data_IF_294187417574
#
_entry.id   IF_294187417574
#
_cell.length_a   1.000
_cell.length_b   1.000
_cell.length_c   1.000
_cell.angle_alpha   90.00
_cell.angle_beta   90.00
_cell.angle_gamma   90.00
#
_symmetry.space_group_name_H-M   'P 1'
#
loop_
_entity.id
_entity.type
_entity.pdbx_description
1 polymer ?
#
# COMPACT_ATOMS: atom_id res chain seq x y z
N UNK A 1 27.00 -14.15 -93.27
CA UNK A 1 26.43 -13.65 -92.16
C UNK A 1 26.63 -12.24 -91.74
N UNK A 2 25.37 -11.27 -92.08
CA UNK A 2 23.86 -11.14 -91.41
C UNK A 2 23.75 -11.08 -90.10
N UNK A 3 23.32 -10.29 -89.17
CA UNK A 3 23.18 -9.06 -88.96
C UNK A 3 23.89 -8.05 -88.01
N UNK A 4 23.94 -7.19 -88.87
CA UNK A 4 24.43 -5.40 -88.33
C UNK A 4 23.46 -4.98 -87.68
N UNK A 5 23.71 -4.12 -86.56
CA UNK A 5 23.00 -2.64 -86.24
C UNK A 5 21.16 -2.00 -86.31
N UNK A 6 21.26 -2.11 -85.27
CA UNK A 6 20.39 -0.57 -84.90
C UNK A 6 20.00 0.06 -83.58
N UNK A 7 20.47 0.85 -83.16
CA UNK A 7 19.66 1.90 -82.28
C UNK A 7 19.52 2.01 -80.97
N UNK A 8 19.86 3.04 -79.98
CA UNK A 8 19.78 4.26 -79.97
C UNK A 8 18.49 5.07 -79.75
N UNK A 9 17.83 5.51 -79.07
CA UNK A 9 16.82 6.14 -78.97
C UNK A 9 15.36 5.57 -78.35
N UNK A 10 15.54 5.45 -76.96
CA UNK A 10 14.00 5.71 -76.48
C UNK A 10 14.15 6.75 -75.01
N UNK A 11 14.81 7.48 -74.81
CA UNK A 11 14.07 8.39 -73.68
C UNK A 11 15.01 9.99 -73.94
N UNK A 12 15.12 10.57 -74.96
CA UNK A 12 14.95 12.04 -75.54
C UNK A 12 13.97 12.20 -76.27
N UNK A 13 13.04 12.01 -75.51
CA UNK A 13 11.67 12.84 -75.62
C UNK A 13 10.93 13.56 -74.49
N UNK A 14 11.23 15.02 -74.14
CA UNK A 14 11.40 16.17 -74.95
C UNK A 14 11.97 17.23 -73.84
N UNK A 15 12.61 17.97 -74.44
CA UNK A 15 13.76 19.32 -73.47
C UNK A 15 13.38 19.88 -74.71
N UNK A 16 12.52 20.93 -74.53
CA UNK A 16 12.78 22.85 -74.74
C UNK A 16 11.06 23.02 -75.12
N UNK A 17 10.77 24.31 -74.83
CA UNK A 17 9.80 25.13 -75.24
C UNK A 17 8.32 24.85 -74.14
N UNK A 18 8.13 25.40 -73.40
CA UNK A 18 7.83 26.90 -73.71
C UNK A 18 7.37 27.50 -72.04
N UNK A 19 8.69 28.83 -71.64
CA UNK A 19 7.95 30.02 -70.33
C UNK A 19 6.67 30.11 -71.19
N UNK A 20 5.23 30.08 -70.24
CA UNK A 20 4.11 31.04 -70.63
C UNK A 20 3.22 30.37 -69.79
N UNK A 21 3.48 31.29 -68.49
CA UNK A 21 1.97 31.63 -68.29
C UNK A 21 1.03 30.69 -66.99
N UNK A 22 1.22 30.24 -66.01
CA UNK A 22 0.14 29.85 -65.09
C UNK A 22 0.55 30.73 -63.85
N UNK A 23 -0.92 31.40 -63.39
CA UNK A 23 -1.10 32.32 -62.31
C UNK A 23 -0.49 31.11 -60.45
N UNK A 24 0.38 32.09 -60.07
CA UNK A 24 0.43 31.77 -58.80
C UNK A 24 -0.69 31.90 -57.61
N UNK A 25 -1.63 30.71 -57.61
CA UNK A 25 -3.32 30.94 -57.07
C UNK A 25 -2.33 31.22 -55.53
N UNK A 26 -2.31 32.83 -55.13
CA UNK A 26 -2.35 33.21 -53.99
C UNK A 26 -3.32 32.09 -52.66
N UNK A 27 -3.72 31.03 -52.17
CA UNK A 27 -3.52 30.77 -51.20
C UNK A 27 -4.04 31.99 -50.07
N UNK A 28 -4.85 32.94 -49.74
CA UNK A 28 -4.88 33.06 -48.72
C UNK A 28 -4.94 32.10 -47.48
N UNK A 29 -4.31 32.09 -46.57
CA UNK A 29 -3.78 32.10 -45.28
C UNK A 29 -5.10 32.34 -44.57
N UNK A 30 -6.40 30.94 -44.49
CA UNK A 30 -7.29 31.54 -43.08
C UNK A 30 -6.65 31.48 -42.28
N UNK A 31 -6.44 32.65 -41.43
CA UNK A 31 -6.26 32.68 -40.30
C UNK A 31 -6.59 32.63 -39.55
N UNK A 32 -6.68 30.85 -38.74
CA UNK A 32 -7.21 29.95 -37.65
C UNK A 32 -7.06 30.36 -36.16
N UNK A 33 -6.20 31.83 -36.15
CA UNK A 33 -5.66 31.96 -34.67
C UNK A 33 -7.00 32.54 -33.61
N UNK A 34 -8.25 32.52 -34.09
CA UNK A 34 -9.42 32.61 -33.43
C UNK A 34 -10.30 31.09 -33.39
N UNK A 35 -9.65 30.32 -33.74
CA UNK A 35 -10.38 28.76 -33.50
C UNK A 35 -9.51 28.72 -32.12
N UNK A 36 -10.71 28.49 -31.24
CA UNK A 36 -10.09 28.00 -29.79
C UNK A 36 -9.89 26.60 -30.01
N UNK A 37 -8.98 25.52 -29.95
CA UNK A 37 -8.73 24.36 -29.50
C UNK A 37 -9.92 23.47 -28.99
N UNK A 38 -10.21 22.28 -29.43
CA UNK A 38 -11.82 21.76 -28.71
C UNK A 38 -10.99 21.45 -27.12
N UNK A 39 -12.03 22.06 -26.01
CA UNK A 39 -11.48 21.41 -24.93
C UNK A 39 -10.85 20.04 -25.09
N UNK A 40 -9.76 19.80 -23.89
CA UNK A 40 -8.94 18.49 -23.89
C UNK A 40 -10.06 17.69 -23.73
N UNK A 41 -10.23 16.28 -24.23
CA UNK A 41 -11.57 15.44 -23.68
C UNK A 41 -11.01 15.69 -22.27
N UNK A 42 -12.44 15.21 -21.67
CA UNK A 42 -12.57 15.11 -20.33
C UNK A 42 -11.91 13.58 -19.81
N UNK A 43 -11.04 13.77 -19.02
CA UNK A 43 -10.23 12.52 -18.50
C UNK A 43 -11.56 11.57 -17.75
N UNK A 44 -11.13 10.38 -18.27
CA UNK A 44 -12.46 9.45 -18.45
C UNK A 44 -12.14 9.14 -16.54
N UNK A 45 -13.37 9.95 -16.17
CA UNK A 45 -13.84 9.50 -15.11
C UNK A 45 -13.23 8.42 -13.72
N UNK A 46 -11.99 8.91 -13.04
CA UNK A 46 -11.70 8.12 -12.03
C UNK A 46 -12.57 7.10 -11.45
N UNK A 47 -12.52 5.81 -11.80
CA UNK A 47 -13.12 4.53 -11.27
C UNK A 47 -14.33 5.25 -9.78
N UNK A 48 -15.50 5.45 -9.53
CA UNK A 48 -15.91 5.62 -8.55
C UNK A 48 -15.80 4.62 -7.14
N UNK A 49 -14.86 5.18 -6.36
CA UNK A 49 -14.16 3.94 -5.83
C UNK A 49 -15.37 3.85 -4.90
N UNK A 50 -15.67 2.45 -4.27
CA UNK A 50 -16.85 1.66 -4.00
C UNK A 50 -16.66 2.10 -2.64
N UNK A 51 -17.98 2.51 -2.41
CA UNK A 51 -18.57 3.23 -0.92
C UNK A 51 -17.94 2.89 0.53
N UNK A 52 -17.23 3.04 0.89
CA UNK A 52 -16.74 2.68 2.41
C UNK A 52 -17.95 2.71 3.34
N UNK A 53 -18.61 1.70 3.40
CA UNK A 53 -19.19 1.05 4.67
C UNK A 53 -19.48 2.00 6.41
N UNK A 54 -18.08 1.73 6.14
CA UNK A 54 -17.34 2.34 8.25
C UNK A 54 -17.24 3.77 7.86
N UNK A 55 -17.23 4.52 7.04
CA UNK A 55 -16.85 6.01 7.23
C UNK A 55 -17.49 6.56 7.66
N UNK A 56 -17.72 7.45 8.89
CA UNK A 56 -18.44 8.02 9.52
C UNK A 56 -17.90 9.95 9.43
N UNK A 57 -19.07 10.69 8.92
CA UNK A 57 -18.21 11.85 9.08
C UNK A 57 -18.40 12.30 10.05
N UNK A 58 -17.34 13.01 10.95
CA UNK A 58 -17.66 14.05 12.01
C UNK A 58 -17.72 15.42 11.87
N UNK A 59 -17.60 16.30 11.17
CA UNK A 59 -17.63 16.99 10.89
C UNK A 59 -17.69 17.31 9.45
N UNK A 60 -18.03 17.42 8.65
CA UNK A 60 -17.55 18.65 6.95
C UNK A 60 -17.30 20.36 7.84
N UNK A 61 -16.98 20.39 8.77
CA UNK A 61 -16.44 22.20 8.79
C UNK A 61 -17.37 22.97 7.86
N UNK A 62 -18.38 22.92 7.72
CA UNK A 62 -19.47 23.84 6.95
C UNK A 62 -19.60 25.04 8.21
N UNK A 63 -19.76 25.17 9.30
CA UNK A 63 -19.74 26.37 9.87
C UNK A 63 -19.03 26.26 10.98
N UNK A 64 -18.71 27.58 11.55
CA UNK A 64 -17.72 27.98 12.71
C UNK A 64 -18.05 27.53 14.31
N UNK A 65 -19.20 26.52 14.43
CA UNK A 65 -19.51 25.69 15.97
C UNK A 65 -18.56 25.04 16.25
N UNK A 66 -18.05 25.07 17.15
CA UNK A 66 -17.06 23.97 17.43
C UNK A 66 -15.57 24.16 17.18
N UNK A 67 -15.31 25.31 16.38
CA UNK A 67 -13.98 25.55 15.66
C UNK A 67 -13.29 26.65 16.22
N UNK A 68 -11.91 26.69 16.21
CA UNK A 68 -10.67 27.90 16.78
C UNK A 68 -9.81 27.60 15.98
N UNK A 69 -9.37 28.60 15.73
CA UNK A 69 -7.97 28.87 14.85
C UNK A 69 -7.48 29.87 15.45
N UNK A 70 -5.94 30.20 14.55
CA UNK A 70 -5.09 31.39 14.56
C UNK A 70 -6.11 32.67 13.97
N UNK A 71 -6.13 33.58 15.13
CA UNK A 71 -7.15 34.62 14.09
C UNK A 71 -8.62 34.26 13.99
N UNK A 72 -9.53 34.86 13.08
CA UNK A 72 -10.89 34.80 13.16
C UNK A 72 -11.50 32.67 12.14
N UNK A 73 -12.11 32.36 12.44
CA UNK A 73 -12.62 31.55 11.78
C UNK A 73 -13.09 31.48 10.66
N UNK A 74 -12.75 31.46 9.73
CA UNK A 74 -13.24 31.82 8.17
C UNK A 74 -13.36 30.37 7.14
N UNK A 75 -15.01 30.60 6.59
CA UNK A 75 -15.64 29.32 6.17
C UNK A 75 -15.71 29.67 4.89
N UNK A 76 -14.80 29.04 3.95
CA UNK A 76 -14.26 28.95 2.08
C UNK A 76 -15.90 28.29 1.74
N UNK A 77 -16.54 27.93 0.76
CA UNK A 77 -17.81 28.05 -0.04
C UNK A 77 -17.33 26.95 -1.50
N UNK A 78 -16.30 27.72 -1.90
CA UNK A 78 -15.09 27.06 -3.32
C UNK A 78 -14.69 26.09 -2.96
N UNK A 79 -14.01 24.89 -3.47
CA UNK A 79 -13.22 24.31 -3.49
C UNK A 79 -13.23 23.61 -2.68
N UNK A 80 -14.58 22.87 -1.58
CA UNK A 80 -14.44 22.06 -0.65
C UNK A 80 -14.35 20.28 -0.84
N UNK A 81 -13.76 19.82 -0.29
CA UNK A 81 -13.85 18.23 -0.48
C UNK A 81 -15.15 17.38 0.12
N UNK A 82 -15.78 18.08 1.51
CA UNK A 82 -17.07 17.45 1.36
C UNK A 82 -18.15 18.53 2.17
N UNK A 83 -19.37 18.60 2.21
CA UNK A 83 -20.47 19.34 2.39
C UNK A 83 -20.58 20.39 1.38
N UNK A 84 -20.57 21.36 2.20
CA UNK A 84 -20.73 23.23 1.67
C UNK A 84 -19.81 23.86 1.93
N UNK A 85 -18.58 23.71 2.89
CA UNK A 85 -17.70 24.59 3.09
C UNK A 85 -16.66 23.97 4.00
N UNK A 86 -15.64 24.72 3.65
CA UNK A 86 -14.02 24.36 4.70
C UNK A 86 -13.59 25.40 5.49
N UNK A 87 -13.16 25.34 6.62
CA UNK A 87 -12.24 25.75 7.79
C UNK A 87 -10.95 26.47 6.94
N UNK A 88 -10.52 27.92 6.44
CA UNK A 88 -9.19 28.24 6.12
C UNK A 88 -8.69 29.32 6.95
N UNK A 89 -7.37 29.67 7.06
CA UNK A 89 -6.68 30.55 7.10
C UNK A 89 -5.20 30.41 6.60
N UNK A 90 -4.43 31.83 7.05
CA UNK A 90 -3.41 31.94 6.27
C UNK A 90 -2.23 32.13 7.41
N UNK A 91 -0.85 31.87 7.11
CA UNK A 91 0.16 32.26 7.83
C UNK A 91 0.77 33.42 7.29
N UNK A 92 0.91 34.42 7.40
CA UNK A 92 1.20 35.91 6.63
C UNK A 92 2.72 36.11 7.79
N UNK A 93 3.70 36.60 6.26
CA UNK A 93 4.57 37.06 6.60
C UNK A 93 4.45 37.61 7.86
N UNK A 94 5.82 37.62 8.44
CA UNK A 94 5.96 37.81 10.15
C UNK A 94 5.73 37.16 11.11
N UNK A 95 4.35 36.13 10.49
CA UNK A 95 4.15 35.14 11.78
C UNK A 95 4.69 33.59 10.86
N UNK A 96 4.53 32.55 12.27
CA UNK A 96 4.87 31.29 12.35
C UNK A 96 4.03 29.98 12.31
N UNK A 97 3.34 30.24 12.77
CA UNK A 97 2.14 29.52 13.67
C UNK A 97 0.59 29.40 12.91
N UNK A 98 0.21 28.04 12.81
CA UNK A 98 -1.21 27.83 12.59
C UNK A 98 -1.81 26.12 13.93
N UNK A 99 -2.96 26.98 13.59
CA UNK A 99 -4.10 25.39 14.49
C UNK A 99 -4.93 25.88 13.70
N UNK A 100 -5.80 24.61 13.76
CA UNK A 100 -7.03 24.00 13.81
C UNK A 100 -7.28 23.15 15.06
N UNK A 101 -8.57 23.76 15.76
CA UNK A 101 -8.63 23.07 17.08
C UNK A 101 -10.89 22.65 16.49
N UNK A 102 -10.92 21.75 16.44
CA UNK A 102 -11.98 21.33 16.77
C UNK A 102 -13.14 20.88 18.30
N UNK A 103 -13.60 21.37 18.57
CA UNK A 103 -14.55 20.60 19.93
C UNK A 103 -16.00 21.04 20.22
N UNK A 104 -16.38 19.87 19.65
CA UNK A 104 -18.13 19.72 19.75
C UNK A 104 -18.63 19.87 20.90
N UNK A 105 -19.87 20.22 21.16
CA UNK A 105 -20.97 20.47 22.05
C UNK A 105 -21.20 19.10 23.03
N UNK A 106 -21.04 17.96 22.00
CA UNK A 106 -21.23 16.53 22.59
C UNK A 106 -19.83 15.32 21.91
N UNK A 107 -19.78 14.45 23.12
CA UNK A 107 -18.74 13.46 22.17
C UNK A 107 -19.29 13.25 21.14
N UNK A 108 -18.52 12.51 20.58
CA UNK A 108 -18.51 11.48 18.97
C UNK A 108 -18.33 9.71 18.94
N UNK A 109 -19.12 9.26 19.07
CA UNK A 109 -18.99 7.63 18.96
C UNK A 109 -18.70 7.05 17.45
N UNK A 110 -17.58 6.74 17.50
CA UNK A 110 -16.93 6.12 15.71
C UNK A 110 -17.30 5.15 15.85
N UNK A 111 -17.80 3.64 16.83
CA UNK A 111 -18.35 2.21 16.74
C UNK A 111 -16.73 1.64 16.20
N UNK A 112 -15.75 2.30 16.53
CA UNK A 112 -14.12 1.56 16.07
C UNK A 112 -13.30 1.17 17.40
N UNK A 113 -12.53 0.75 17.02
CA UNK A 113 -11.44 0.11 18.27
C UNK A 113 -10.20 0.73 18.20
N UNK A 114 -9.27 0.60 18.95
CA UNK A 114 -7.85 1.29 19.30
C UNK A 114 -6.60 0.54 17.72
N UNK A 115 -7.63 -0.61 17.85
CA UNK A 115 -6.51 -1.49 16.62
C UNK A 115 -7.36 -1.38 14.93
N UNK A 116 -8.64 -0.97 15.47
CA UNK A 116 -8.85 -0.83 13.75
C UNK A 116 -9.14 0.61 12.97
N UNK A 117 -9.24 1.56 13.60
CA UNK A 117 -9.51 2.82 13.50
C UNK A 117 -8.32 3.63 12.75
N UNK A 118 -9.00 4.24 11.82
CA UNK A 118 -8.58 5.05 10.91
C UNK A 118 -9.54 6.64 11.04
N UNK A 119 -8.46 7.71 11.91
CA UNK A 119 -8.82 9.16 11.00
C UNK A 119 -8.57 9.64 10.04
N UNK A 120 -9.37 10.24 9.62
CA UNK A 120 -8.96 10.57 7.96
C UNK A 120 -9.71 12.30 7.66
N UNK A 121 -9.21 13.14 7.31
CA UNK A 121 -9.56 14.46 6.74
C UNK A 121 -8.74 14.95 5.66
N UNK A 122 -9.25 15.60 5.29
CA UNK A 122 -8.44 16.94 4.24
C UNK A 122 -7.89 17.68 4.69
N UNK A 123 -6.59 17.93 4.58
CA UNK A 123 -5.63 18.77 4.73
C UNK A 123 -5.31 20.10 3.28
N UNK A 124 -5.49 20.68 3.22
CA UNK A 124 -5.00 22.22 2.40
C UNK A 124 -3.98 22.86 2.74
N UNK A 125 -2.98 22.81 1.64
CA UNK A 125 -1.29 23.44 2.03
C UNK A 125 -1.20 24.25 1.07
N UNK A 126 -0.98 25.59 0.84
CA UNK A 126 -0.36 25.95 -0.49
C UNK A 126 0.82 25.90 -0.81
N UNK A 127 1.83 25.40 0.24
CA UNK A 127 2.99 25.19 0.19
C UNK A 127 3.67 24.31 1.22
N UNK A 128 3.43 23.24 1.49
CA UNK A 128 4.22 22.38 2.29
C UNK A 128 5.58 22.27 2.46
N UNK A 129 5.81 22.90 1.47
CA UNK A 129 7.74 23.24 1.81
C UNK A 129 8.10 24.03 3.10
N UNK A 130 7.64 25.01 3.61
CA UNK A 130 7.60 26.02 3.97
C UNK A 130 7.25 25.21 5.65
N UNK A 131 6.74 24.36 5.64
CA UNK A 131 6.29 23.39 6.52
C UNK A 131 7.64 23.17 8.05
N UNK A 132 7.74 23.42 9.21
CA UNK A 132 8.51 22.38 10.20
C UNK A 132 8.01 21.43 10.43
N UNK A 133 8.93 20.68 10.88
CA UNK A 133 9.09 18.99 11.44
C UNK A 133 8.07 19.12 12.64
N UNK A 134 8.48 19.98 13.82
CA UNK A 134 7.03 20.47 14.76
C UNK A 134 6.04 20.42 14.14
N UNK A 135 5.03 19.82 15.39
CA UNK A 135 3.68 20.00 15.23
C UNK A 135 2.73 18.86 15.04
N UNK A 136 1.85 18.46 15.22
CA UNK A 136 0.88 17.21 15.83
C UNK A 136 -0.46 16.97 14.73
N UNK A 137 -1.24 16.29 14.23
CA UNK A 137 -2.26 16.23 14.63
C UNK A 137 -2.75 15.47 15.18
N UNK A 138 -3.93 15.60 16.32
CA UNK A 138 -4.16 14.58 17.31
C UNK A 138 -5.84 14.53 17.12
N UNK A 139 -6.11 13.52 18.18
CA UNK A 139 -7.67 14.09 18.59
C UNK A 139 -7.50 13.07 19.87
N UNK A 140 -8.42 13.49 20.65
CA UNK A 140 -8.36 12.74 22.40
C UNK A 140 -10.31 12.74 22.53
N UNK A 141 -10.34 11.76 23.48
CA UNK A 141 -12.06 11.80 24.42
C UNK A 141 -12.04 12.54 25.71
N UNK A 142 -10.99 13.16 26.43
CA UNK A 142 -10.73 13.93 27.18
C UNK A 142 -11.57 15.21 27.19
N UNK A 143 -11.14 15.96 26.09
CA UNK A 143 -11.43 17.85 25.70
C UNK A 143 -10.54 17.98 26.22
N UNK A 144 -9.41 17.74 26.71
CA UNK A 144 -8.56 18.49 27.24
C UNK A 144 -7.32 18.20 26.34
N UNK A 145 -6.24 19.12 26.29
CA UNK A 145 -5.00 18.31 25.41
C UNK A 145 -4.16 17.56 26.47
N UNK A 146 -3.45 17.12 25.81
CA UNK A 146 -2.23 16.22 26.13
C UNK A 146 -3.12 15.44 27.06
N UNK A 147 -4.17 14.78 27.47
CA UNK A 147 -5.27 13.68 28.16
C UNK A 147 -5.88 12.88 26.80
N UNK A 148 -5.95 11.16 27.40
CA UNK A 148 -6.28 10.66 26.58
C UNK A 148 -6.38 10.77 24.79
N UNK A 149 -4.84 10.54 24.31
CA UNK A 149 -5.09 11.53 22.91
C UNK A 149 -3.88 10.53 22.10
N UNK A 150 -4.50 10.63 21.19
CA UNK A 150 -3.49 9.79 20.15
C UNK A 150 -3.08 10.99 18.98
N UNK A 151 -1.91 11.02 18.68
CA UNK A 151 -1.44 11.89 18.25
C UNK A 151 -0.36 11.30 16.99
N UNK A 152 -0.33 12.43 15.65
CA UNK A 152 0.52 12.05 14.23
C UNK A 152 1.24 12.72 14.16
N UNK A 153 2.68 13.29 14.37
CA UNK A 153 3.97 13.83 13.96
C UNK A 153 3.64 14.43 12.31
N UNK A 154 4.22 16.28 12.26
CA UNK A 154 4.27 16.58 11.07
C UNK A 154 5.22 16.25 10.65
N UNK A 155 6.15 15.39 11.09
CA UNK A 155 7.72 15.36 10.93
C UNK A 155 7.50 14.42 10.02
N UNK A 156 6.83 13.05 10.46
CA UNK A 156 6.22 11.91 9.67
C UNK A 156 5.41 12.20 8.54
N UNK A 157 4.76 13.13 8.37
CA UNK A 157 3.82 13.31 7.55
C UNK A 157 4.31 14.09 6.10
N UNK A 158 4.96 15.09 6.17
CA UNK A 158 5.87 16.08 5.63
C UNK A 158 6.26 15.81 4.22
N UNK A 159 6.88 14.27 4.35
CA UNK A 159 7.60 14.28 2.92
C UNK A 159 6.78 13.58 2.09
N UNK A 160 5.32 13.20 2.68
CA UNK A 160 4.11 12.90 1.33
C UNK A 160 3.10 13.66 1.05
N UNK A 161 2.97 14.98 1.72
CA UNK A 161 2.50 16.28 1.78
C UNK A 161 2.94 16.76 0.36
N UNK A 162 1.65 17.12 -0.62
CA UNK A 162 1.74 18.40 -1.63
C UNK A 162 1.12 19.38 -2.00
N UNK A 163 1.73 20.64 -2.60
CA UNK A 163 0.90 21.93 -2.84
C UNK A 163 -0.93 21.64 -3.33
N UNK A 164 -1.94 21.81 -2.24
CA UNK A 164 -3.13 22.00 -2.63
C UNK A 164 -3.60 20.87 -1.50
N UNK A 165 -5.05 20.12 -1.67
CA UNK A 165 -5.61 19.33 -0.94
C UNK A 165 -5.05 18.00 -0.71
N UNK A 166 -5.02 17.85 0.90
CA UNK A 166 -3.95 16.13 0.79
C UNK A 166 -5.35 15.53 1.69
N UNK A 167 -5.56 14.16 1.54
CA UNK A 167 -5.89 13.39 2.03
C UNK A 167 -5.29 12.58 2.98
N UNK A 168 -5.47 12.60 4.33
CA UNK A 168 -4.69 12.62 5.64
C UNK A 168 -5.09 11.42 5.86
N UNK A 169 -4.49 10.48 5.83
CA UNK A 169 -5.14 8.94 6.63
C UNK A 169 -4.11 8.68 8.05
N UNK A 170 -4.65 8.34 8.99
CA UNK A 170 -4.30 8.31 10.14
C UNK A 170 -4.78 6.75 10.86
N UNK A 171 -4.28 5.79 10.85
CA UNK A 171 -4.28 4.71 11.80
C UNK A 171 -4.14 4.53 13.38
N UNK A 172 -5.13 4.47 14.13
CA UNK A 172 -4.80 4.16 15.59
C UNK A 172 -3.67 3.54 15.90
N UNK A 173 -3.45 2.21 15.37
CA UNK A 173 -2.46 1.74 15.36
C UNK A 173 -0.88 2.34 15.57
N UNK A 174 -1.05 3.51 14.59
CA UNK A 174 0.28 4.40 14.51
C UNK A 174 0.58 5.22 15.10
N UNK A 175 -0.28 5.89 16.53
CA UNK A 175 -0.68 6.55 16.92
C UNK A 175 0.66 6.88 17.88
N UNK A 176 1.11 7.98 18.26
CA UNK A 176 1.55 8.16 19.72
C UNK A 176 0.74 8.74 20.25
N UNK A 177 0.63 8.20 21.78
CA UNK A 177 -0.23 8.06 22.78
C UNK A 177 -0.10 8.99 24.13
N UNK A 178 -0.70 9.85 24.74
CA UNK A 178 -0.43 10.71 25.23
C UNK A 178 -1.26 11.13 26.65
N UNK A 179 -0.94 10.86 27.83
CA UNK A 179 -2.16 11.58 28.76
C UNK A 179 -3.40 10.30 29.48
N UNK A 180 -3.16 8.95 28.91
CA UNK A 180 -4.03 8.49 29.08
C UNK A 180 -4.28 7.61 28.06
N UNK A 181 -5.56 6.28 28.07
CA UNK A 181 -5.49 6.06 26.55
C UNK A 181 -7.25 6.45 26.22
N UNK A 182 -6.93 6.74 24.78
CA UNK A 182 -7.86 7.35 23.81
C UNK A 182 -9.02 6.36 23.37
N UNK A 183 -10.14 7.06 24.04
CA UNK A 183 -12.01 6.34 23.75
C UNK A 183 -12.32 6.42 22.42
N UNK A 184 -12.16 5.69 21.05
CA UNK A 184 -12.63 6.27 19.92
C UNK A 184 -14.00 5.97 19.96
N UNK A 185 -14.64 5.62 21.21
CA UNK A 185 -16.47 5.50 21.38
C UNK A 185 -17.05 6.94 21.62
N UNK A 186 -15.90 7.95 22.28
CA UNK A 186 -16.17 9.29 23.57
C UNK A 186 -15.37 9.98 22.81
N UNK A 187 -15.14 10.79 21.23
CA UNK A 187 -13.99 11.26 20.62
C UNK A 187 -14.70 12.58 21.54
N UNK A 188 -13.88 14.01 21.55
CA UNK A 188 -14.38 14.89 22.20
C UNK A 188 -13.75 16.01 21.13
N UNK A 189 -12.58 15.86 20.58
CA UNK A 189 -11.57 17.37 20.09
C UNK A 189 -10.55 16.84 18.84
N UNK A 190 -10.50 17.48 18.14
CA UNK A 190 -9.19 17.05 17.22
C UNK A 190 -8.49 18.82 17.12
N UNK A 191 -7.30 18.39 17.10
CA UNK A 191 -6.33 19.59 16.79
C UNK A 191 -5.62 19.03 15.91
N UNK A 192 -4.83 19.97 15.03
CA UNK A 192 -3.83 20.53 14.14
C UNK A 192 -3.43 21.43 14.40
N UNK A 193 -1.75 21.57 14.52
CA UNK A 193 -1.00 22.47 14.97
C UNK A 193 0.29 22.70 14.21
N UNK A 194 0.87 23.39 13.62
CA UNK A 194 2.05 23.25 12.50
C UNK A 194 2.87 24.23 12.97
N UNK A 195 4.27 24.75 12.54
CA UNK A 195 5.04 25.88 12.32
C UNK A 195 5.41 26.03 10.66
N UNK A 196 5.59 27.31 10.34
CA UNK A 196 6.92 27.08 9.35
C UNK A 196 8.38 27.02 9.55
N UNK A 197 8.75 26.83 8.82
CA UNK A 197 10.56 26.83 9.29
C UNK A 197 11.11 27.93 9.82
N UNK A 198 10.47 29.21 9.23
CA UNK A 198 11.02 30.77 9.58
C UNK A 198 9.45 31.59 9.37
N UNK A 199 9.58 32.58 10.25
CA UNK A 199 8.53 33.95 10.55
C UNK A 199 8.87 34.95 9.00
N UNK A 200 9.83 35.09 7.86
CA UNK A 200 10.18 35.42 6.80
C UNK A 200 9.80 34.23 5.78
N UNK A 201 8.76 34.17 4.93
CA UNK A 201 8.10 33.31 4.18
C UNK A 201 6.86 34.24 3.22
N UNK A 202 6.90 33.18 2.03
CA UNK A 202 5.68 33.54 1.90
C UNK A 202 4.53 33.18 1.92
N UNK A 203 3.32 33.98 2.33
CA UNK A 203 1.90 33.52 2.71
C UNK A 203 1.54 32.10 2.94
N UNK A 204 1.58 31.10 3.35
CA UNK A 204 0.95 29.65 3.93
C UNK A 204 -0.46 29.71 4.12
N UNK A 205 -1.34 29.88 2.97
CA UNK A 205 -2.62 28.97 3.30
C UNK A 205 -3.15 27.66 3.48
N UNK A 206 -3.93 27.62 4.29
CA UNK A 206 -3.66 26.36 5.05
C UNK A 206 -5.60 26.26 5.05
N UNK A 207 -6.24 25.07 4.72
CA UNK A 207 -7.78 24.78 5.32
C UNK A 207 -7.73 23.35 5.78
N UNK A 208 -8.29 22.91 6.71
CA UNK A 208 -9.24 21.68 7.28
C UNK A 208 -10.51 21.13 6.39
N UNK A 209 -10.85 20.21 6.28
CA UNK A 209 -12.44 19.71 5.55
C UNK A 209 -12.83 18.66 6.06
N UNK A 210 -14.07 17.84 6.35
CA UNK A 210 -14.09 16.15 6.23
C UNK A 210 -13.57 15.55 7.33
N UNK A 211 -13.58 15.89 8.09
CA UNK A 211 -13.19 15.10 9.51
C UNK A 211 -14.30 14.18 9.44
N UNK A 212 -12.91 12.64 9.36
CA UNK A 212 -14.06 11.47 9.05
C UNK A 212 -13.14 10.44 10.05
N UNK A 213 -14.02 8.89 10.37
CA UNK A 213 -13.65 8.03 10.87
C UNK A 213 -14.14 6.70 10.02
N UNK A 214 -12.86 5.82 9.82
CA UNK A 214 -13.12 4.29 9.33
C UNK A 214 -12.95 3.41 9.92
N UNK A 215 -13.17 2.18 9.48
CA UNK A 215 -12.26 1.42 9.95
C UNK A 215 -11.03 1.17 9.14
N UNK A 216 -9.82 1.43 9.35
CA UNK A 216 -8.71 1.03 8.62
C UNK A 216 -8.34 -0.15 7.47
N UNK A 217 -7.98 0.41 6.05
CA UNK A 217 -7.73 -0.87 5.30
C UNK A 217 -7.17 -1.41 5.76
N UNK A 218 -7.10 -2.81 5.44
CA UNK A 218 -5.94 -3.56 5.64
C UNK A 218 -4.47 -3.41 5.28
N UNK A 219 -3.52 -2.91 5.39
CA UNK A 219 -2.15 -3.05 5.14
C UNK A 219 -1.66 -3.97 4.03
N UNK A 220 -1.56 -2.95 2.85
CA UNK A 220 -1.24 -3.67 1.12
C UNK A 220 -0.23 -4.59 1.77
N UNK A 221 -0.61 -6.00 1.09
CA UNK A 221 0.44 -7.37 1.59
C UNK A 221 1.83 -7.12 0.72
N UNK A 222 2.45 -7.94 1.37
CA UNK A 222 4.07 -7.91 1.00
C UNK A 222 4.20 -9.40 0.43
N UNK A 223 4.51 -9.60 -1.04
CA UNK A 223 5.08 -10.69 -1.82
C UNK A 223 6.48 -11.12 -1.07
N UNK A 224 6.29 -12.14 -0.43
CA UNK A 224 7.73 -12.79 0.08
C UNK A 224 7.93 -14.10 -1.48
N UNK A 225 7.20 -15.07 -1.99
CA UNK A 225 8.13 -15.48 -3.11
C UNK A 225 6.51 -16.29 -3.96
N UNK A 226 5.95 -15.88 -5.35
CA UNK A 226 5.11 -16.14 -5.96
C UNK A 226 4.82 -17.51 -6.28
N UNK A 227 6.63 -18.11 -6.02
CA UNK A 227 6.80 -19.83 -6.48
C UNK A 227 6.57 -20.22 -7.76
N UNK A 228 6.99 -19.12 -8.96
CA UNK A 228 6.57 -19.42 -10.12
C UNK A 228 8.14 -19.76 -11.17
N UNK A 229 8.93 -19.86 -10.30
CA UNK A 229 10.34 -20.42 -10.29
C UNK A 229 11.12 -21.20 -9.56
N UNK A 230 11.87 -22.07 -9.98
CA UNK A 230 12.86 -23.24 -9.07
C UNK A 230 13.69 -22.42 -8.59
N UNK A 231 13.95 -21.27 -8.80
CA UNK A 231 15.29 -20.38 -8.42
C UNK A 231 14.99 -20.33 -6.99
N UNK A 232 16.32 -20.20 -6.26
CA UNK A 232 16.48 -20.29 -4.80
C UNK A 232 15.48 -21.26 -4.11
N UNK A 233 15.22 -22.45 -4.64
CA UNK A 233 14.03 -23.33 -4.20
C UNK A 233 15.07 -24.48 -3.75
N UNK A 234 14.92 -25.41 -2.61
CA UNK A 234 15.30 -26.86 -2.66
C UNK A 234 14.34 -27.43 -2.11
N UNK A 235 14.17 -28.60 -2.51
CA UNK A 235 13.47 -29.70 -2.00
C UNK A 235 13.88 -31.34 -1.67
N UNK A 236 13.45 -32.49 -1.28
CA UNK A 236 13.70 -33.36 -1.37
C UNK A 236 13.49 -33.98 -3.07
N UNK A 237 14.91 -33.76 -3.73
CA UNK A 237 14.98 -34.49 -4.97
C UNK A 237 14.40 -32.88 -5.79
N UNK A 238 14.55 -32.44 -6.57
CA UNK A 238 14.89 -31.78 -7.96
C UNK A 238 13.40 -30.61 -7.50
N UNK A 239 13.46 -29.04 -7.21
CA UNK A 239 12.59 -28.65 -7.50
C UNK A 239 11.59 -28.68 -8.82
N UNK A 240 10.40 -29.40 -8.48
CA UNK A 240 9.47 -28.99 -9.88
C UNK A 240 8.58 -27.60 -10.17
N UNK A 241 8.45 -26.98 -10.57
CA UNK A 241 7.21 -25.90 -11.28
C UNK A 241 6.36 -26.80 -12.09
N UNK A 242 5.11 -26.80 -11.21
CA UNK A 242 3.84 -27.22 -11.70
C UNK A 242 2.89 -26.15 -12.21
N UNK A 243 2.28 -25.92 -13.72
CA UNK A 243 1.51 -24.95 -14.13
C UNK A 243 -0.09 -25.36 -14.53
N UNK A 244 -0.39 -26.05 -13.87
CA UNK A 244 -1.65 -26.72 -13.72
C UNK A 244 -1.96 -26.84 -12.44
N UNK A 245 -3.46 -26.15 -11.55
CA UNK A 245 -3.58 -25.77 -10.41
C UNK A 245 -3.19 -25.04 -9.36
N UNK A 246 -1.75 -24.40 -10.16
CA UNK A 246 -1.55 -22.79 -8.96
C UNK A 246 -2.66 -21.96 -8.51
N UNK A 247 -2.10 -21.37 -6.95
CA UNK A 247 -3.03 -20.54 -6.33
C UNK A 247 -3.01 -18.96 -6.78
N UNK A 248 -1.18 -19.19 -6.91
CA UNK A 248 -1.15 -17.71 -7.91
C UNK A 248 0.04 -17.49 -8.52
N UNK A 249 -0.05 -16.84 -9.42
CA UNK A 249 1.19 -16.95 -10.47
C UNK A 249 0.53 -17.66 -11.99
N UNK A 250 1.84 -18.30 -12.26
CA UNK A 250 1.84 -18.96 -13.43
C UNK A 250 2.50 -19.93 -12.84
N UNK A 251 2.98 -20.53 -11.48
CA UNK A 251 3.38 -21.85 -11.49
C UNK A 251 3.49 -22.26 -9.76
N UNK A 252 3.26 -23.48 -9.28
CA UNK A 252 3.83 -23.85 -7.73
C UNK A 252 4.69 -24.85 -7.36
N UNK A 253 5.30 -25.16 -6.68
CA UNK A 253 6.68 -26.25 -6.35
C UNK A 253 5.85 -26.80 -5.83
N UNK A 254 5.97 -28.31 -6.60
CA UNK A 254 5.73 -29.70 -6.01
C UNK A 254 6.35 -30.61 -5.66
N UNK A 255 6.53 -31.64 -5.09
CA UNK A 255 7.08 -32.71 -5.23
C UNK A 255 6.46 -34.26 -4.27
N UNK A 256 7.17 -34.97 -4.41
CA UNK A 256 6.39 -36.23 -3.97
C UNK A 256 6.99 -37.35 -3.02
N UNK A 257 6.51 -37.72 -1.80
CA UNK A 257 7.00 -38.84 -0.82
C UNK A 257 6.70 -39.46 -1.39
N UNK A 258 7.97 -40.33 -2.07
CA UNK A 258 7.49 -41.44 -2.81
C UNK A 258 7.24 -42.85 -1.58
N UNK A 259 6.85 -44.26 -1.68
CA UNK A 259 6.51 -45.27 -1.12
C UNK A 259 7.97 -45.77 -0.88
N UNK A 260 8.59 -45.67 0.57
CA UNK A 260 9.63 -46.17 0.87
C UNK A 260 10.65 -45.26 1.38
N UNK A 261 10.04 -43.89 1.73
CA UNK A 261 10.76 -42.56 1.86
C UNK A 261 9.78 -41.82 2.76
N UNK A 262 9.91 -41.08 3.97
CA UNK A 262 9.02 -40.44 5.04
C UNK A 262 9.18 -38.91 4.82
N UNK A 263 10.26 -38.40 4.24
CA UNK A 263 10.86 -37.38 4.83
C UNK A 263 9.87 -36.18 3.41
N UNK A 264 9.94 -34.89 3.60
CA UNK A 264 10.05 -33.81 2.71
C UNK A 264 10.39 -32.34 3.09
N UNK A 265 11.06 -31.38 2.42
CA UNK A 265 11.18 -30.36 2.66
C UNK A 265 10.84 -29.07 1.74
N UNK A 266 10.45 -28.23 1.75
CA UNK A 266 10.81 -26.75 1.06
C UNK A 266 11.26 -25.81 1.25
N UNK A 267 12.79 -25.16 0.71
CA UNK A 267 13.62 -24.19 1.82
C UNK A 267 13.19 -23.40 0.33
N UNK A 268 13.25 -22.15 0.79
CA UNK A 268 13.30 -21.22 -0.12
C UNK A 268 14.85 -20.30 0.53
N UNK A 269 15.50 -19.60 0.06
CA UNK A 269 16.68 -18.67 0.08
C UNK A 269 17.07 -17.80 -0.57
N UNK A 270 16.69 -16.38 -0.08
CA UNK A 270 17.25 -15.28 -0.57
C UNK A 270 18.33 -14.54 -0.28
N UNK A 271 19.24 -14.98 0.19
CA UNK A 271 20.38 -14.02 1.27
C UNK A 271 20.87 -13.03 1.00
N UNK A 272 20.49 -12.60 -0.57
CA UNK A 272 21.11 -11.57 -0.79
C UNK A 272 20.16 -11.03 -1.56
N UNK A 273 19.13 -10.81 -1.50
CA UNK A 273 17.86 -9.69 -1.48
C UNK A 273 16.49 -10.11 -0.40
N UNK A 274 16.72 -10.27 1.12
CA UNK A 274 16.35 -10.19 1.67
C UNK A 274 14.59 -9.09 1.61
N UNK A 275 13.57 -9.72 2.27
CA UNK A 275 12.53 -9.33 2.37
C UNK A 275 12.16 -8.51 3.59
N UNK A 276 11.51 -7.32 3.37
CA UNK A 276 10.97 -6.43 4.68
C UNK A 276 9.40 -6.79 4.25
N UNK A 277 9.33 -7.32 5.51
CA UNK A 277 7.75 -7.53 5.76
C UNK A 277 6.72 -6.41 5.96
N UNK A 278 7.14 -5.40 6.01
CA UNK A 278 6.65 -4.24 6.61
C UNK A 278 6.07 -4.55 7.79
N UNK A 279 5.94 -5.07 8.77
CA UNK A 279 4.46 -5.69 10.11
C UNK A 279 5.91 -5.80 10.88
N UNK A 280 5.30 -5.75 12.40
CA UNK A 280 6.04 -6.07 13.67
C UNK A 280 5.36 -7.55 13.68
N UNK A 281 5.83 -8.39 15.27
CA UNK A 281 5.87 -9.67 15.89
C UNK A 281 4.19 -9.47 16.06
N UNK A 282 3.64 -8.32 16.75
CA UNK A 282 2.14 -8.09 16.60
C UNK A 282 0.76 -7.84 15.99
N UNK A 283 1.62 -7.41 14.68
CA UNK A 283 0.26 -7.17 13.77
C UNK A 283 0.71 -7.63 12.48
N UNK A 284 1.68 -8.69 11.94
CA UNK A 284 2.19 -9.47 11.12
C UNK A 284 1.58 -11.07 11.23
N UNK A 285 1.58 -11.51 9.92
CA UNK A 285 1.60 -12.92 10.04
C UNK A 285 2.32 -13.03 8.43
N UNK A 286 2.80 -14.89 8.26
CA UNK A 286 3.01 -15.34 7.02
C UNK A 286 1.68 -16.27 6.24
N UNK A 287 1.19 -15.76 5.22
CA UNK A 287 0.33 -16.44 4.40
C UNK A 287 0.79 -17.39 3.23
N UNK A 288 0.52 -18.61 3.07
CA UNK A 288 0.96 -19.53 2.09
C UNK A 288 -0.15 -20.35 1.61
N UNK A 289 -0.06 -21.00 0.62
CA UNK A 289 -1.08 -22.22 0.44
C UNK A 289 0.01 -23.52 0.50
N UNK A 290 -0.46 -24.31 1.35
CA UNK A 290 0.13 -25.84 1.48
C UNK A 290 -0.77 -26.91 0.97
N UNK A 291 0.08 -27.75 -0.28
CA UNK A 291 -0.63 -28.77 -0.80
C UNK A 291 -0.35 -30.13 -0.55
N UNK A 292 -1.67 -30.65 -0.23
CA UNK A 292 -1.35 -32.04 1.01
C UNK A 292 -2.12 -33.04 0.33
N UNK A 293 -2.28 -34.07 -0.41
CA UNK A 293 -2.92 -35.10 -0.86
C UNK A 293 -4.03 -35.62 0.10
N UNK A 294 -2.97 -36.13 0.77
CA UNK A 294 -3.31 -36.92 2.34
C UNK A 294 -2.76 -36.45 3.70
N UNK A 295 -3.50 -35.23 4.05
CA UNK A 295 -3.02 -35.31 5.45
C UNK A 295 -3.34 -36.38 6.55
N UNK A 296 -3.94 -37.11 6.60
CA UNK A 296 -3.71 -38.35 7.27
C UNK A 296 -2.63 -39.54 7.18
N UNK A 297 -1.97 -39.10 6.67
CA UNK A 297 -0.88 -39.75 7.12
C UNK A 297 0.55 -38.93 7.58
N UNK A 298 0.17 -37.71 7.66
CA UNK A 298 1.66 -36.76 8.09
C UNK A 298 1.54 -37.02 9.55
N UNK A 299 3.11 -36.93 9.86
CA UNK A 299 3.57 -37.35 11.50
C UNK A 299 2.96 -35.92 11.91
N UNK A 300 2.67 -35.88 13.21
CA UNK A 300 2.48 -34.71 13.94
C UNK A 300 4.51 -34.01 14.86
N UNK A 301 4.96 -33.86 13.75
CA UNK A 301 6.48 -33.46 13.85
C UNK A 301 6.55 -33.10 12.87
N UNK A 302 7.96 -31.74 12.31
CA UNK A 302 8.34 -30.98 11.72
C UNK A 302 7.95 -29.56 11.97
N UNK A 303 8.23 -28.35 11.14
CA UNK A 303 8.36 -27.34 11.55
C UNK A 303 7.94 -26.46 10.24
N UNK A 304 7.32 -25.24 10.44
CA UNK A 304 7.31 -23.99 9.56
C UNK A 304 8.74 -22.82 9.89
N UNK A 305 9.12 -22.21 9.14
CA UNK A 305 10.31 -21.50 9.68
C UNK A 305 10.41 -19.84 8.44
N UNK A 306 10.71 -19.17 9.43
CA UNK A 306 11.33 -17.93 8.74
C UNK A 306 12.69 -17.03 9.31
N UNK A 307 13.02 -17.07 8.67
CA UNK A 307 14.83 -16.72 9.34
C UNK A 307 15.50 -15.29 8.63
N UNK A 308 15.86 -14.57 9.43
CA UNK A 308 16.92 -12.63 9.05
C UNK A 308 18.20 -13.32 8.71
N UNK A 309 19.05 -14.34 9.31
CA UNK A 309 20.71 -14.38 9.44
C UNK A 309 20.90 -14.97 8.18
N UNK A 310 19.86 -15.66 7.39
CA UNK A 310 20.59 -16.74 6.30
C UNK A 310 21.11 -17.81 6.80
N UNK A 311 21.18 -17.94 8.24
CA UNK A 311 21.52 -19.76 8.30
C UNK A 311 20.06 -20.21 9.37
N UNK A 312 19.59 -21.24 9.48
CA UNK A 312 18.85 -21.47 10.01
C UNK A 312 19.25 -22.00 11.25
N UNK A 313 18.06 -21.99 12.26
CA UNK A 313 18.47 -21.95 14.15
C UNK A 313 19.01 -20.49 14.47
N UNK A 314 18.90 -19.62 14.26
CA UNK A 314 19.21 -18.14 14.35
C UNK A 314 18.73 -16.84 13.71
N UNK A 315 18.31 -16.00 14.50
CA UNK A 315 17.01 -15.09 14.59
C UNK A 315 15.96 -15.46 13.71
N UNK A 316 14.89 -16.50 13.98
CA UNK A 316 14.30 -17.12 13.40
C UNK A 316 13.02 -17.01 14.23
N UNK A 317 11.89 -17.28 13.42
CA UNK A 317 10.52 -17.92 14.32
C UNK A 317 10.13 -18.76 13.97
N UNK A 318 9.35 -19.78 13.75
CA UNK A 318 8.70 -20.94 13.73
C UNK A 318 7.12 -21.65 14.37
N UNK A 319 6.78 -22.47 13.43
CA UNK A 319 5.21 -22.92 13.68
C UNK A 319 5.65 -24.32 13.46
N UNK A 320 4.74 -25.47 14.78
CA UNK A 320 5.19 -26.61 14.56
C UNK A 320 3.69 -26.95 13.68
N UNK A 321 4.41 -27.89 12.95
CA UNK A 321 3.18 -28.60 12.20
C UNK A 321 2.28 -29.16 12.41
N UNK A 322 2.81 -30.42 14.04
CA UNK A 322 1.08 -30.72 14.73
C UNK A 322 0.35 -29.59 15.00
N UNK A 323 1.01 -28.64 15.22
CA UNK A 323 -0.81 -27.63 15.33
C UNK A 323 -1.64 -27.24 14.21
N UNK A 324 -0.60 -27.56 12.81
CA UNK A 324 -1.73 -27.08 11.95
C UNK A 324 -2.66 -28.33 11.22
N UNK A 325 -1.91 -29.63 11.55
CA UNK A 325 -2.57 -31.18 11.56
C UNK A 325 -3.84 -30.77 11.08
N UNK A 326 -4.29 -30.92 12.34
CA UNK A 326 -6.03 -30.91 12.32
C UNK A 326 -7.41 -29.71 11.77
N UNK A 327 -5.86 -29.24 11.08
CA UNK A 327 -6.91 -28.12 10.54
C UNK A 327 -6.65 -28.17 8.57
N UNK A 328 -5.86 -29.28 8.82
CA UNK A 328 -5.50 -29.82 6.62
C UNK A 328 -6.68 -30.58 6.40
N UNK A 329 -7.13 -30.10 5.14
CA UNK A 329 -7.62 -31.02 4.18
C UNK A 329 -6.89 -31.97 3.12
N UNK A 330 -7.57 -33.02 2.28
CA UNK A 330 -6.91 -33.28 1.18
C UNK A 330 -7.00 -32.11 -0.19
N UNK A 331 -5.81 -32.06 -0.61
CA UNK A 331 -5.34 -30.84 -1.23
C UNK A 331 -5.20 -29.71 -0.72
N UNK A 332 -5.60 -28.23 -1.72
CA UNK A 332 -4.69 -26.95 -1.46
C UNK A 332 -5.45 -26.18 0.12
N UNK A 333 -4.51 -25.94 1.07
CA UNK A 333 -4.44 -25.53 2.46
C UNK A 333 -4.16 -23.31 2.05
N UNK A 334 -4.80 -22.63 2.69
CA UNK A 334 -4.24 -21.85 2.73
C UNK A 334 -4.03 -21.30 4.57
N UNK A 335 -2.36 -20.97 4.44
CA UNK A 335 -2.16 -21.20 6.06
C UNK A 335 -2.12 -19.85 6.24
N UNK A 336 -2.58 -19.35 7.57
CA UNK A 336 -2.26 -18.01 7.99
C UNK A 336 -1.64 -18.11 9.57
N UNK A 337 -0.40 -17.94 9.48
CA UNK A 337 0.26 -18.33 10.85
C UNK A 337 1.06 -16.80 11.50
N UNK A 338 0.45 -16.11 12.19
CA UNK A 338 1.08 -15.03 13.22
C UNK A 338 2.06 -14.89 13.81
N UNK A 339 2.68 -14.04 13.13
CA UNK A 339 4.00 -13.89 14.30
C UNK A 339 4.03 -13.73 15.82
N UNK A 340 2.99 -13.39 16.08
CA UNK A 340 2.70 -13.40 17.69
C UNK A 340 2.56 -15.25 17.78
N UNK A 341 2.28 -15.76 17.59
CA UNK A 341 2.23 -17.34 17.77
C UNK A 341 2.93 -18.01 17.56
N UNK A 342 4.01 -17.20 17.34
CA UNK A 342 5.40 -18.22 16.41
C UNK A 342 6.20 -18.60 17.92
N UNK A 343 7.00 -19.93 17.51
CA UNK A 343 7.96 -19.77 18.89
C UNK A 343 9.63 -18.81 18.44
N UNK A 344 10.08 -18.03 19.19
CA UNK A 344 11.20 -17.89 18.56
C UNK A 344 12.47 -18.59 19.11
N UNK A 345 13.44 -18.72 17.71
CA UNK A 345 14.65 -19.34 18.12
C UNK A 345 16.43 -19.18 18.09
N UNK A 346 17.25 -18.69 18.74
CA UNK A 346 18.67 -18.73 17.96
C UNK A 346 18.79 -16.91 18.12
N UNK A 347 17.74 -16.05 18.52
CA UNK A 347 17.55 -14.86 18.51
C UNK A 347 16.34 -14.50 18.09
N UNK A 348 16.33 -12.72 18.19
CA UNK A 348 15.30 -12.40 17.62
C UNK A 348 15.12 -12.00 16.15
N UNK A 349 14.01 -11.98 15.48
CA UNK A 349 13.99 -12.13 14.07
C UNK A 349 14.03 -10.62 13.60
N UNK A 350 14.69 -10.24 12.95
CA UNK A 350 14.60 -9.29 11.58
C UNK A 350 13.24 -9.07 10.69
N UNK A 351 12.24 -9.04 10.90
CA UNK A 351 11.26 -8.95 10.08
C UNK A 351 10.97 -7.57 8.92
N UNK A 352 12.66 -6.69 9.22
CA UNK A 352 12.58 -6.10 7.81
C UNK A 352 14.03 -6.35 7.16
N UNK A 353 14.25 -8.05 7.27
CA UNK A 353 15.26 -8.37 6.30
C UNK A 353 15.45 -10.06 6.34
N UNK A 354 13.83 -10.41 6.57
CA UNK A 354 13.66 -12.31 5.83
C UNK A 354 14.24 -12.12 4.86
N UNK A 355 15.47 -13.62 4.96
CA UNK A 355 16.04 -14.23 4.26
C UNK A 355 15.70 -15.75 3.09
N UNK A 356 15.22 -16.21 4.49
CA UNK A 356 14.82 -18.05 4.29
C UNK A 356 13.21 -17.95 5.19
N UNK A 357 12.68 -19.28 3.99
CA UNK A 357 11.91 -19.86 4.64
C UNK A 357 11.85 -21.11 3.98
N UNK A 358 11.22 -21.61 5.60
CA UNK A 358 11.63 -23.81 5.34
C UNK A 358 10.15 -24.16 5.87
N UNK A 359 9.32 -25.27 5.15
CA UNK A 359 8.95 -25.92 5.45
C UNK A 359 9.26 -27.45 5.40
N UNK A 360 9.22 -28.33 6.56
CA UNK A 360 9.51 -30.06 6.98
C UNK A 360 8.89 -30.60 7.55
N UNK A 361 8.54 -31.68 7.03
CA UNK A 361 7.87 -32.51 7.76
C UNK A 361 7.65 -33.88 7.30
N UNK A 362 7.46 -34.55 8.00
CA UNK A 362 7.42 -36.17 7.70
C UNK A 362 5.86 -37.22 7.72
N UNK A 363 5.74 -38.03 6.77
CA UNK A 363 5.01 -39.12 6.93
C UNK A 363 4.91 -39.94 8.44
N UNK A 364 3.67 -40.60 8.93
CA UNK A 364 3.68 -41.34 9.81
C UNK A 364 4.99 -42.44 9.91
N UNK A 365 5.07 -42.81 8.51
CA UNK A 365 6.55 -44.45 8.38
C UNK A 365 6.49 -44.05 6.80
N UNK A 366 7.27 -45.34 6.79
CA UNK A 366 8.11 -44.68 5.03
C UNK A 366 6.83 -45.81 4.23
N UNK A 367 6.12 -46.80 4.32
CA UNK A 367 5.54 -47.57 4.17
C UNK A 367 4.08 -46.92 3.97
N UNK A 368 3.70 -46.22 2.87
CA UNK A 368 2.58 -45.27 2.32
C UNK A 368 2.14 -45.20 0.99
N UNK A 369 1.24 -44.92 0.49
CA UNK A 369 1.18 -44.30 -0.95
C UNK A 369 1.88 -43.13 -1.09
N UNK A 370 2.10 -42.73 -2.34
CA UNK A 370 2.87 -41.35 -2.65
C UNK A 370 2.09 -40.63 -2.18
N UNK A 371 2.75 -39.36 -1.15
CA UNK A 371 2.24 -38.57 -0.77
C UNK A 371 2.59 -37.43 -2.12
N UNK A 372 1.18 -36.63 -2.77
CA UNK A 372 1.96 -35.66 -3.75
C UNK A 372 1.48 -34.00 -2.72
N UNK A 373 2.77 -33.33 -2.90
CA UNK A 373 2.45 -32.25 -1.83
C UNK A 373 3.34 -30.85 -2.44
N UNK A 374 3.13 -29.79 -2.31
CA UNK A 374 3.25 -28.75 -2.85
C UNK A 374 3.15 -27.57 -2.23
N UNK A 375 3.72 -26.31 -2.28
CA UNK A 375 3.97 -24.81 -2.23
C UNK A 375 3.29 -23.59 -3.10
N UNK A 376 2.82 -22.93 -2.29
CA UNK A 376 2.44 -21.71 -3.38
C UNK A 376 2.02 -20.30 -2.67
N UNK A 377 2.51 -19.19 -3.26
CA UNK A 377 1.77 -17.70 -2.90
C UNK A 377 2.28 -17.03 -1.88
N UNK A 378 3.32 -17.14 -0.97
CA UNK A 378 4.34 -16.44 0.10
C UNK A 378 3.65 -14.85 0.42
N UNK A 379 3.42 -14.81 1.31
CA UNK A 379 2.58 -13.33 1.73
C UNK A 379 3.00 -12.78 3.04
N UNK A 380 3.23 -11.69 3.41
CA UNK A 380 3.27 -10.99 4.96
C UNK A 380 1.93 -10.22 4.63
N UNK A 381 1.03 -10.31 5.41
CA UNK A 381 0.17 -9.67 5.74
C UNK A 381 -0.41 -9.16 7.25
N UNK A 382 -1.34 -7.94 7.06
CA UNK A 382 -1.78 -7.71 8.83
C UNK A 382 -2.36 -8.52 9.18
N UNK A 383 -2.10 -8.97 10.82
CA UNK A 383 -2.75 -9.75 11.22
C UNK A 383 -4.19 -9.20 11.98
N UNK A 384 -5.13 -9.82 10.90
CA UNK A 384 -6.61 -9.48 11.27
C UNK A 384 -7.17 -10.06 12.75
#
# INVERSE_FOLDING_TARGET
>A
MRITKLMMVLSVFSLSLMVAGCQKEKFTSRDTSSLKPPPPPDDPDEPEEPVDPTLVLWTGADAADGWSTVGEVKIETAGKKEGTGFIQNTIANGSDFMQFIYKPAAAFDTKLTPTNGQFTFWWYLSDPSLLKADGQIEVNSSGDFDKEEYGWSIAALKPTLKPGWNEIKLNFSRADKAGGDFNPNAVKQFRVFFWTESTDHAELVSAVDGLMFRQAPPAPAVVFNSVDAADGWETVGSPNIVTDGKKEGTGFLQNTIKNGSDFMQFIYKNVDHPVNSTFTIQDGMLTFWWYVDDPSIIKADGQIELNSNGNFDKNEIHWNVADIIPKLKPGWNELKLKFSDAVVEGGDIDLASIKQFRIFFWTQSADHADLVTGVDGFKFIEAQ
#
